data_IF_157198700544
#
_entry.id   IF_157198700544
#
_cell.length_a   1.000
_cell.length_b   1.000
_cell.length_c   1.000
_cell.angle_alpha   90.00
_cell.angle_beta   90.00
_cell.angle_gamma   90.00
#
_symmetry.space_group_name_H-M   'P 1'
#
loop_
_entity.id
_entity.type
_entity.pdbx_description
1 polymer ?
#
# COMPACT_ATOMS: atom_id res chain seq x y z
N UNK A 1 47.84 32.38 -25.01
CA UNK A 1 46.60 33.14 -24.80
C UNK A 1 45.58 32.57 -25.16
N UNK A 2 44.74 32.83 -24.17
CA UNK A 2 43.17 32.13 -23.58
C UNK A 2 42.45 32.55 -24.65
N UNK A 3 41.58 31.94 -24.79
CA UNK A 3 39.95 32.13 -24.53
C UNK A 3 39.24 32.38 -26.18
N UNK A 4 38.59 31.19 -26.60
CA UNK A 4 37.21 31.14 -25.88
C UNK A 4 36.46 29.43 -26.22
N UNK A 5 35.85 29.70 -25.21
CA UNK A 5 35.57 28.42 -25.08
C UNK A 5 33.89 28.97 -25.40
N UNK A 6 33.32 28.45 -26.87
CA UNK A 6 32.38 28.81 -26.98
C UNK A 6 30.89 28.18 -26.34
N UNK A 7 30.89 28.54 -25.24
CA UNK A 7 29.12 28.34 -24.23
C UNK A 7 28.10 29.03 -24.38
N UNK A 8 27.32 28.34 -25.66
CA UNK A 8 26.40 29.03 -26.42
C UNK A 8 25.12 28.49 -25.17
N UNK A 9 25.37 29.57 -24.46
CA UNK A 9 23.88 30.16 -23.54
C UNK A 9 22.73 30.11 -24.41
N UNK A 10 21.82 29.58 -23.46
CA UNK A 10 20.33 29.43 -24.17
C UNK A 10 19.46 30.41 -25.20
N UNK A 11 19.31 30.36 -26.41
CA UNK A 11 18.43 30.94 -27.33
C UNK A 11 17.02 30.52 -26.10
N UNK A 12 16.73 31.58 -25.96
CA UNK A 12 15.77 31.63 -25.09
C UNK A 12 14.33 30.84 -25.91
N UNK A 13 13.69 29.86 -25.52
CA UNK A 13 12.60 29.15 -26.33
C UNK A 13 11.01 30.24 -26.39
N UNK A 14 10.71 30.14 -27.18
CA UNK A 14 9.63 31.04 -27.50
C UNK A 14 8.61 30.58 -26.50
N UNK A 15 8.31 31.58 -25.49
CA UNK A 15 7.27 30.90 -24.34
C UNK A 15 5.97 30.59 -24.50
N UNK A 16 5.56 30.86 -26.61
CA UNK A 16 4.83 30.02 -27.39
C UNK A 16 4.70 28.39 -27.09
N UNK A 17 6.46 27.51 -27.81
CA UNK A 17 7.31 26.80 -27.45
C UNK A 17 7.03 25.91 -26.33
N UNK A 18 7.25 26.36 -25.39
CA UNK A 18 6.94 26.01 -23.36
C UNK A 18 5.72 25.85 -23.77
N UNK A 19 4.99 26.48 -23.60
CA UNK A 19 3.06 26.37 -23.39
C UNK A 19 2.76 25.11 -24.30
N UNK A 20 3.04 24.84 -25.78
CA UNK A 20 3.07 24.16 -26.26
C UNK A 20 3.14 22.79 -25.81
N UNK A 21 3.96 22.40 -25.83
CA UNK A 21 4.95 21.37 -24.99
C UNK A 21 4.31 20.67 -23.61
N UNK A 22 3.83 21.69 -22.82
CA UNK A 22 3.26 21.35 -21.83
C UNK A 22 1.37 20.93 -21.52
N UNK A 23 0.86 21.66 -22.83
CA UNK A 23 -0.06 21.58 -23.22
C UNK A 23 -0.29 19.94 -24.22
N UNK A 24 1.16 19.57 -24.72
CA UNK A 24 1.07 18.07 -25.25
C UNK A 24 1.21 17.46 -24.19
N UNK A 25 1.90 17.92 -23.08
CA UNK A 25 2.24 16.77 -21.66
C UNK A 25 0.84 16.54 -21.37
N UNK A 26 -0.06 17.40 -20.71
CA UNK A 26 -1.24 17.50 -19.96
C UNK A 26 -2.01 16.97 -20.75
N UNK A 27 -1.89 16.82 -22.23
CA UNK A 27 -3.27 16.37 -22.98
C UNK A 27 -3.19 14.37 -23.30
N UNK A 28 -1.50 14.36 -23.21
CA UNK A 28 -0.36 13.24 -22.94
C UNK A 28 -1.12 12.28 -21.69
N UNK A 29 -0.98 12.94 -20.96
CA UNK A 29 -1.04 13.01 -19.52
C UNK A 29 -2.61 12.29 -19.16
N UNK A 30 -3.21 13.35 -19.84
CA UNK A 30 -5.30 12.73 -19.49
C UNK A 30 -5.21 11.55 -20.24
N UNK A 31 -4.52 11.20 -21.48
CA UNK A 31 -4.92 10.24 -22.12
C UNK A 31 -4.49 9.29 -21.71
N UNK A 32 -3.04 9.22 -21.14
CA UNK A 32 -2.73 7.93 -20.47
C UNK A 32 -3.44 7.69 -19.18
N UNK A 33 -4.39 8.37 -18.43
CA UNK A 33 -4.74 8.48 -17.38
C UNK A 33 -5.87 7.94 -17.36
N UNK A 34 -6.51 8.26 -18.80
CA UNK A 34 -7.92 7.42 -19.33
C UNK A 34 -7.92 5.87 -19.76
N UNK A 35 -6.73 5.95 -20.61
CA UNK A 35 -6.37 4.72 -21.31
C UNK A 35 -6.24 3.81 -20.64
N UNK A 36 -5.15 3.86 -19.51
CA UNK A 36 -4.41 2.96 -19.21
C UNK A 36 -4.41 2.75 -17.69
N UNK A 37 -5.11 4.14 -16.72
CA UNK A 37 -5.63 3.19 -15.38
C UNK A 37 -6.57 2.44 -15.70
N UNK A 38 -6.50 0.96 -15.43
CA UNK A 38 -7.82 -0.17 -15.81
C UNK A 38 -8.79 0.54 -14.46
N UNK A 39 -9.91 0.51 -15.31
CA UNK A 39 -10.99 1.14 -14.60
C UNK A 39 -11.65 -0.49 -13.96
N UNK A 40 -11.57 -0.51 -12.72
CA UNK A 40 -11.63 -1.64 -12.03
C UNK A 40 -12.87 -2.21 -12.09
N UNK A 41 -13.90 -2.12 -12.60
CA UNK A 41 -15.09 -2.65 -13.25
C UNK A 41 -15.41 -3.51 -14.60
N UNK A 42 -13.79 -3.61 -15.17
CA UNK A 42 -13.85 -4.08 -16.72
C UNK A 42 -13.01 -5.14 -16.66
N UNK A 43 -12.14 -5.46 -16.25
CA UNK A 43 -11.12 -6.55 -16.06
C UNK A 43 -11.97 -7.67 -15.92
N UNK A 44 -12.08 -8.19 -16.59
CA UNK A 44 -13.04 -10.06 -16.91
C UNK A 44 -12.60 -10.87 -15.66
N UNK A 45 -12.66 -10.99 -14.69
CA UNK A 45 -12.19 -12.65 -13.90
C UNK A 45 -11.42 -13.78 -14.11
N UNK A 46 -10.05 -13.23 -14.33
CA UNK A 46 -8.92 -13.83 -14.98
C UNK A 46 -9.38 -14.94 -13.95
N UNK A 47 -9.06 -15.94 -14.32
CA UNK A 47 -8.71 -17.14 -13.30
C UNK A 47 -7.42 -17.17 -12.35
N UNK A 48 -7.49 -17.37 -11.30
CA UNK A 48 -6.56 -17.30 -10.50
C UNK A 48 -6.07 -15.60 -9.57
N UNK A 49 -6.74 -14.90 -10.24
CA UNK A 49 -6.39 -13.08 -9.88
C UNK A 49 -7.70 -13.10 -8.94
N UNK A 50 -7.28 -12.42 -7.91
CA UNK A 50 -8.69 -11.81 -6.89
C UNK A 50 -8.64 -10.30 -7.39
N UNK A 51 -10.00 -10.07 -7.22
CA UNK A 51 -10.50 -8.48 -7.48
C UNK A 51 -10.62 -7.89 -6.00
N UNK A 52 -10.08 -6.56 -6.38
CA UNK A 52 -9.82 -5.63 -5.26
C UNK A 52 -11.01 -5.65 -4.18
N UNK A 53 -12.37 -6.41 -4.80
CA UNK A 53 -13.31 -6.62 -4.02
C UNK A 53 -13.29 -8.09 -2.64
N UNK A 54 -12.60 -9.04 -3.70
CA UNK A 54 -12.20 -10.01 -2.93
C UNK A 54 -11.35 -10.26 -2.13
N UNK A 55 -10.43 -9.32 -2.19
CA UNK A 55 -9.12 -8.72 -1.31
C UNK A 55 -9.58 -8.42 -0.04
N UNK A 56 -10.64 -6.96 -0.39
CA UNK A 56 -11.18 -6.44 0.65
C UNK A 56 -11.89 -7.52 1.95
N UNK A 57 -12.48 -8.81 1.09
CA UNK A 57 -13.42 -9.21 1.90
C UNK A 57 -12.50 -10.13 2.53
N UNK A 58 -11.74 -10.99 1.86
CA UNK A 58 -10.59 -11.54 2.36
C UNK A 58 -10.33 -10.83 3.82
N UNK A 59 -9.58 -9.76 3.77
CA UNK A 59 -8.86 -8.59 4.93
C UNK A 59 -10.01 -8.60 6.09
N UNK A 60 -11.16 -8.39 5.86
CA UNK A 60 -11.89 -8.13 6.64
C UNK A 60 -11.96 -9.47 7.42
N UNK A 61 -12.07 -10.49 6.81
CA UNK A 61 -12.40 -12.20 7.39
C UNK A 61 -10.75 -12.31 8.16
N UNK A 62 -9.83 -12.12 7.75
CA UNK A 62 -8.73 -12.35 8.21
C UNK A 62 -8.55 -11.32 9.93
N UNK A 63 -8.96 -9.90 9.62
CA UNK A 63 -8.91 -9.08 10.65
C UNK A 63 -10.27 -9.14 11.69
N UNK A 64 -11.11 -9.63 11.55
CA UNK A 64 -12.17 -10.73 12.53
C UNK A 64 -11.67 -11.60 13.24
N UNK A 65 -10.82 -12.81 12.64
CA UNK A 65 -9.94 -13.62 13.01
C UNK A 65 -9.19 -13.20 14.30
N UNK A 66 -8.50 -12.19 13.92
CA UNK A 66 -7.12 -12.37 14.48
C UNK A 66 -7.86 -11.06 16.14
N UNK A 67 -8.94 -10.47 15.57
CA UNK A 67 -9.19 -9.44 16.80
C UNK A 67 -9.85 -10.60 17.31
N UNK A 68 -10.68 -11.71 17.08
CA UNK A 68 -10.98 -12.91 18.15
C UNK A 68 -10.07 -13.83 18.36
N UNK A 69 -8.92 -13.67 17.99
CA UNK A 69 -8.01 -14.37 18.70
C UNK A 69 -7.00 -13.55 19.72
N UNK A 70 -7.46 -12.57 19.76
CA UNK A 70 -6.54 -10.95 20.57
C UNK A 70 -7.16 -10.97 21.98
N UNK A 71 -8.59 -10.79 21.83
CA UNK A 71 -9.53 -10.98 23.05
C UNK A 71 -9.75 -11.45 23.60
N UNK A 72 -10.03 -13.61 22.48
CA UNK A 72 -10.36 -14.56 23.38
C UNK A 72 -9.41 -15.31 24.10
N UNK A 73 -10.16 -15.77 25.00
CA UNK A 73 -9.65 -17.65 25.37
C UNK A 73 -9.74 -18.66 24.70
N UNK A 74 -8.39 -19.57 23.98
CA UNK A 74 -9.06 -20.36 23.16
C UNK A 74 -7.60 -21.56 23.11
N UNK A 75 -7.72 -22.65 23.27
CA UNK A 75 -6.83 -23.84 23.38
C UNK A 75 -5.62 -23.54 21.98
N UNK A 76 -4.63 -23.39 22.18
CA UNK A 76 -3.80 -23.79 21.01
C UNK A 76 -3.54 -25.25 20.83
N UNK A 77 -2.89 -26.06 21.55
CA UNK A 77 -3.22 -26.94 21.54
C UNK A 77 -3.44 -27.79 22.97
N UNK A 78 -4.42 -28.48 22.60
CA UNK A 78 -5.08 -28.77 24.18
C UNK A 78 -3.87 -30.54 24.79
N UNK A 79 -3.40 -30.86 23.92
CA UNK A 79 -2.59 -32.12 24.36
C UNK A 79 -1.46 -31.82 25.13
N UNK A 80 -0.68 -30.74 24.64
CA UNK A 80 0.49 -29.71 25.18
C UNK A 80 -0.23 -29.05 26.20
N UNK A 81 -1.08 -28.86 26.38
CA UNK A 81 -1.81 -27.98 27.34
C UNK A 81 -1.40 -26.25 27.26
N UNK A 82 -1.37 -26.34 26.38
CA UNK A 82 -1.45 -24.81 25.79
C UNK A 82 -2.09 -23.88 25.12
N UNK A 83 -2.66 -23.30 25.67
CA UNK A 83 -3.82 -22.02 25.85
C UNK A 83 -3.09 -20.65 24.92
N UNK A 84 -3.96 -19.92 24.48
CA UNK A 84 -4.33 -18.43 24.46
C UNK A 84 -4.92 -17.94 25.17
N UNK A 85 -4.40 -16.66 25.56
CA UNK A 85 -4.68 -16.02 26.60
C UNK A 85 -5.04 -14.61 25.94
N UNK A 86 -6.39 -13.75 26.34
CA UNK A 86 -6.04 -12.39 25.65
C UNK A 86 -4.96 -11.34 26.12
N UNK A 87 -4.41 -10.19 24.95
CA UNK A 87 -3.72 -9.73 24.90
C UNK A 87 -3.27 -9.16 25.88
N UNK A 88 -4.50 -8.61 27.05
CA UNK A 88 -4.52 -8.09 27.63
C UNK A 88 -4.41 -8.22 29.21
N UNK A 89 -5.13 -10.05 29.41
CA UNK A 89 -4.43 -10.65 30.41
C UNK A 89 -3.13 -11.10 30.21
N UNK A 90 -2.49 -11.49 29.37
CA UNK A 90 -1.28 -11.85 29.28
C UNK A 90 0.20 -10.49 29.59
N UNK A 91 -0.12 -9.52 29.16
CA UNK A 91 0.66 -7.94 29.91
C UNK A 91 0.29 -8.09 31.18
N UNK A 92 -1.22 -7.98 31.36
CA UNK A 92 -0.88 -7.84 33.42
C UNK A 92 -0.62 -9.15 34.05
N UNK A 93 -0.40 -10.36 33.86
CA UNK A 93 0.21 -11.57 34.00
C UNK A 93 1.70 -11.44 33.89
N UNK A 94 2.94 -10.51 32.88
CA UNK A 94 3.80 -10.35 32.93
C UNK A 94 4.29 -9.32 33.54
N UNK A 95 3.19 -8.42 33.67
CA UNK A 95 3.89 -7.21 34.85
C UNK A 95 3.75 -7.74 35.91
N UNK A 96 3.04 -8.54 36.49
CA UNK A 96 2.72 -9.18 37.84
C UNK A 96 3.83 -10.14 38.09
N UNK A 97 3.88 -10.60 37.04
CA UNK A 97 5.36 -11.66 37.60
C UNK A 97 6.52 -11.21 37.19
N UNK A 98 6.71 -9.64 36.35
CA UNK A 98 7.68 -9.77 37.07
C UNK A 98 7.97 -8.28 38.37
N UNK A 99 7.25 -7.65 38.48
CA UNK A 99 6.96 -7.27 40.11
C UNK A 99 7.33 -7.60 41.35
N UNK A 100 7.17 -9.23 40.97
CA UNK A 100 7.39 -10.17 42.20
C UNK A 100 8.51 -10.48 42.01
N UNK A 101 10.00 -10.36 40.85
CA UNK A 101 10.93 -10.52 40.96
C UNK A 101 11.82 -9.78 41.27
#
# INVERSE_FOLDING_TARGET
MSDSANLSFPRRTPVFTTVLVLLCFTVFGWLAWKVYVPRAYTVEKVEGVRTPADRKALLVEKLAADRAAATGYAWVDQKAGVVRLPIGRAIELTVRDHSKK
#
